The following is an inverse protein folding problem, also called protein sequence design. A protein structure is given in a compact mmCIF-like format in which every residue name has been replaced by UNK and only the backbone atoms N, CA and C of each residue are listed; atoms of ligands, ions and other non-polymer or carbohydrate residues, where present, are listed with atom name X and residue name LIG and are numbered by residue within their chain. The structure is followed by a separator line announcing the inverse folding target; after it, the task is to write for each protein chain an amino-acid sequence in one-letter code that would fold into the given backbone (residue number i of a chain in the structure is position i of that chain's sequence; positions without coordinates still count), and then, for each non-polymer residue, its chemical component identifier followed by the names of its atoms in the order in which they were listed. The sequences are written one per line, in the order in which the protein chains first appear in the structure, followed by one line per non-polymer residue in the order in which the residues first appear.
data_IF_750705446123
#
_entry.id   IF_750705446123
#
_cell.length_a   1.000
_cell.length_b   1.000
_cell.length_c   1.000
_cell.angle_alpha   90.00
_cell.angle_beta   90.00
_cell.angle_gamma   90.00
#
_symmetry.space_group_name_H-M   'P 1'
#
loop_
_entity.id
_entity.type
_entity.pdbx_description
1 polymer ?
#
# COMPACT_ATOMS: atom_id res chain seq x y z
N UNK A 1 5.11 -28.38 1.26
CA UNK A 1 5.57 -27.29 0.20
C UNK A 1 4.63 -25.96 0.40
N UNK A 2 4.50 -24.79 1.69
CA UNK A 2 3.60 -23.96 1.02
C UNK A 2 4.29 -22.75 1.20
N UNK A 3 3.17 -22.03 -0.26
CA UNK A 3 3.87 -20.66 -1.03
C UNK A 3 2.54 -20.01 -0.59
N UNK A 4 3.02 -18.49 -1.42
CA UNK A 4 1.95 -17.75 -0.88
C UNK A 4 0.66 -17.45 -2.30
N UNK A 5 0.02 -17.48 -1.33
CA UNK A 5 -1.52 -17.36 -2.53
C UNK A 5 -1.78 -15.19 -2.15
N UNK A 6 -1.45 -15.24 -3.48
CA UNK A 6 -1.81 -13.31 -3.43
C UNK A 6 -2.76 -12.46 -3.45
N UNK A 7 -3.61 -12.15 -2.62
CA UNK A 7 -5.34 -11.96 -2.52
C UNK A 7 -4.95 -10.08 -3.06
N UNK A 8 -5.80 -9.57 -3.72
CA UNK A 8 -6.01 -7.89 -3.83
C UNK A 8 -7.55 -7.48 -4.33
N UNK A 9 -8.14 -6.52 -4.11
CA UNK A 9 -9.12 -5.52 -4.84
C UNK A 9 -10.47 -5.99 -3.30
N UNK A 10 -10.05 -6.52 -2.40
CA UNK A 10 -10.77 -6.06 -1.30
C UNK A 10 -11.01 -4.68 -0.72
N UNK A 11 -12.26 -4.77 -0.10
CA UNK A 11 -13.37 -3.02 0.07
C UNK A 11 -13.97 -3.50 1.35
N UNK A 12 -13.95 -3.10 2.33
CA UNK A 12 -14.54 -2.77 3.83
C UNK A 12 -15.49 -1.38 4.22
N UNK A 13 -15.44 -0.61 3.31
CA UNK A 13 -16.20 0.46 3.08
C UNK A 13 -17.97 1.00 2.41
N UNK A 14 -17.95 1.71 1.84
CA UNK A 14 -19.52 1.89 1.16
C UNK A 14 -19.57 0.33 0.27
N UNK A 15 -18.90 -0.15 -0.15
CA UNK A 15 -18.62 -1.60 -0.39
C UNK A 15 -18.22 -2.45 -0.08
N UNK A 16 -18.42 -3.46 0.63
CA UNK A 16 -18.04 -4.90 0.94
C UNK A 16 -17.77 -5.68 -0.10
N UNK A 17 -16.39 -5.81 -0.48
CA UNK A 17 -16.49 -6.72 -1.49
C UNK A 17 -14.95 -7.57 -0.87
N UNK A 18 -15.17 -8.70 -0.99
CA UNK A 18 -13.71 -9.85 -0.37
C UNK A 18 -12.96 -9.50 -1.90
N UNK A 19 -11.52 -10.05 -1.33
CA UNK A 19 -10.35 -9.92 -2.40
C UNK A 19 -10.47 -11.34 -3.79
N UNK A 20 -10.04 -10.58 -4.37
CA UNK A 20 -9.73 -11.61 -5.54
C UNK A 20 -8.18 -12.12 -5.45
N UNK A 21 -8.33 -13.84 -6.12
CA UNK A 21 -6.79 -14.25 -6.00
C UNK A 21 -6.23 -14.16 -6.97
N UNK A 22 -5.00 -13.17 -7.12
CA UNK A 22 -4.35 -12.68 -7.96
C UNK A 22 -3.72 -14.39 -8.67
N UNK A 23 -2.51 -14.95 -7.48
CA UNK A 23 -2.19 -16.44 -7.65
C UNK A 23 -1.66 -17.12 -7.04
N UNK A 24 -0.49 -18.18 -7.23
CA UNK A 24 0.04 -18.90 -5.80
C UNK A 24 1.56 -18.59 -6.49
N UNK A 25 2.39 -18.10 -5.46
CA UNK A 25 4.01 -18.24 -5.83
C UNK A 25 5.08 -18.87 -4.70
N UNK A 26 5.63 -18.90 -4.80
CA UNK A 26 6.28 -20.24 -4.14
C UNK A 26 7.75 -19.24 -3.03
N UNK A 27 8.01 -18.39 -3.16
CA UNK A 27 8.82 -17.36 -2.36
C UNK A 27 8.36 -16.31 -2.12
N UNK A 28 9.12 -15.60 -1.05
CA UNK A 28 8.77 -14.51 -0.01
C UNK A 28 9.29 -13.25 -1.64
N UNK A 29 10.35 -13.48 -2.46
CA UNK A 29 10.60 -12.89 -3.38
C UNK A 29 10.03 -12.70 -4.65
N UNK A 30 9.33 -13.63 -4.91
CA UNK A 30 8.27 -13.76 -5.82
C UNK A 30 7.18 -12.94 -5.82
N UNK A 31 6.39 -13.00 -4.13
CA UNK A 31 5.38 -12.29 -4.22
C UNK A 31 5.63 -10.88 -3.87
N UNK A 32 6.52 -10.48 -3.48
CA UNK A 32 7.31 -9.10 -3.48
C UNK A 32 7.45 -8.59 -4.87
N UNK A 33 7.77 -9.34 -6.20
CA UNK A 33 7.94 -8.70 -7.21
C UNK A 33 7.00 -9.07 -8.19
N UNK A 34 5.76 -9.69 -7.46
CA UNK A 34 3.81 -9.41 -7.84
C UNK A 34 3.25 -8.36 -7.49
N UNK A 35 3.17 -8.31 -5.99
CA UNK A 35 2.72 -7.51 -5.52
C UNK A 35 3.29 -5.95 -5.61
N UNK A 36 4.38 -5.59 -5.49
CA UNK A 36 4.98 -4.53 -6.61
C UNK A 36 5.01 -4.69 -7.98
N UNK A 37 4.46 -5.24 -8.48
CA UNK A 37 4.02 -5.23 -10.02
C UNK A 37 2.87 -4.31 -10.58
N UNK A 38 2.02 -5.35 -9.20
CA UNK A 38 0.70 -4.81 -9.08
C UNK A 38 0.59 -3.44 -8.81
N UNK A 39 1.34 -3.07 -7.99
CA UNK A 39 0.93 -1.85 -7.38
C UNK A 39 1.17 -0.94 -8.12
N UNK A 40 2.50 -0.91 -9.41
CA UNK A 40 3.01 -0.07 -10.15
C UNK A 40 1.60 -0.06 -11.32
N UNK A 41 1.22 -1.39 -12.04
CA UNK A 41 0.12 -1.15 -12.54
C UNK A 41 -1.26 -0.52 -12.48
N UNK A 42 -1.26 -0.20 -10.81
CA UNK A 42 -2.57 0.19 -10.58
C UNK A 42 -2.07 1.78 -10.63
N UNK A 43 -1.45 2.25 -9.79
CA UNK A 43 -0.30 3.52 -10.05
C UNK A 43 -0.33 4.25 -11.01
N UNK A 44 0.21 2.99 -12.32
CA UNK A 44 -0.28 3.73 -13.53
C UNK A 44 -1.68 3.91 -14.42
N UNK A 45 -2.41 3.04 -13.76
CA UNK A 45 -4.06 3.11 -15.02
C UNK A 45 -5.09 3.82 -13.76
N UNK A 46 -4.84 3.68 -12.47
CA UNK A 46 -5.49 4.44 -11.83
C UNK A 46 -6.36 5.64 -12.08
N UNK A 47 -7.59 6.00 -11.61
CA UNK A 47 -7.76 7.49 -11.81
C UNK A 47 -7.88 7.73 -10.50
N UNK A 48 -8.06 9.26 -10.27
CA UNK A 48 -7.82 10.55 -9.42
C UNK A 48 -9.35 9.91 -8.20
N UNK A 49 -9.02 9.41 -6.88
CA UNK A 49 -10.08 8.90 -6.08
C UNK A 49 -10.57 7.21 -6.68
N UNK A 50 -9.99 6.79 -7.72
CA UNK A 50 -10.62 5.33 -7.62
C UNK A 50 -9.94 4.68 -7.01
N UNK A 51 -10.72 3.64 -6.17
CA UNK A 51 -9.95 2.82 -5.47
C UNK A 51 -9.50 1.53 -6.21
N UNK A 52 -8.81 0.17 -5.96
CA UNK A 52 -8.32 -0.75 -6.74
C UNK A 52 -9.64 -1.49 -6.86
N UNK A 53 -10.11 -1.83 -6.06
CA UNK A 53 -11.31 -2.44 -6.56
C UNK A 53 -12.10 -2.41 -7.61
N UNK A 54 -12.42 -0.97 -7.61
CA UNK A 54 -13.26 -0.01 -8.72
C UNK A 54 -11.98 0.01 -10.09
N UNK A 55 -10.92 0.24 -9.95
CA UNK A 55 -10.01 -0.11 -11.05
C UNK A 55 -10.08 -1.90 -11.40
N UNK A 56 -9.61 -2.32 -10.68
CA UNK A 56 -10.08 -4.03 -11.07
C UNK A 56 -10.85 -4.34 -11.83
N UNK A 57 -12.28 -3.55 -11.62
CA UNK A 57 -13.48 -4.06 -12.05
C UNK A 57 -13.45 -3.48 -13.65
N UNK A 58 -12.84 -2.69 -13.65
CA UNK A 58 -12.68 -1.71 -15.39
C UNK A 58 -11.83 -2.10 -15.77
N UNK A 59 -10.82 -2.82 -15.34
CA UNK A 59 -9.64 -3.34 -16.32
C UNK A 59 -9.90 -4.70 -16.55
N UNK A 60 -10.53 -5.71 -15.74
CA UNK A 60 -10.81 -7.00 -15.94
C UNK A 60 -9.75 -7.88 -15.01
N UNK A 61 -10.55 -8.98 -14.25
CA UNK A 61 -9.31 -9.82 -13.45
C UNK A 61 -8.67 -10.48 -13.48
N UNK A 62 -8.66 -10.54 -15.28
CA UNK A 62 -7.99 -11.77 -15.94
C UNK A 62 -7.20 -11.06 -16.91
N UNK A 63 -7.17 -9.51 -17.07
CA UNK A 63 -6.25 -8.95 -18.09
C UNK A 63 -5.09 -8.86 -16.91
N UNK A 64 -5.21 -8.17 -15.36
CA UNK A 64 -4.52 -7.85 -14.77
C UNK A 64 -3.57 -9.59 -14.57
N UNK A 65 -4.14 -10.72 -14.49
CA UNK A 65 -3.61 -11.68 -14.21
C UNK A 65 -2.54 -12.31 -15.42
N UNK A 66 -2.97 -11.88 -16.44
CA UNK A 66 -2.13 -12.20 -17.47
C UNK A 66 -1.21 -11.17 -18.00
N UNK A 67 -1.08 -9.81 -17.30
CA UNK A 67 0.26 -8.96 -17.11
C UNK A 67 1.25 -9.55 -15.99
N UNK A 68 -0.01 -9.74 -14.99
CA UNK A 68 1.18 -10.02 -13.42
C UNK A 68 1.71 -11.47 -13.92
N UNK A 69 0.78 -12.59 -13.74
CA UNK A 69 1.11 -13.78 -13.61
C UNK A 69 1.31 -14.68 -14.81
N UNK A 70 0.90 -14.29 -15.97
CA UNK A 70 1.54 -14.60 -17.50
C UNK A 70 2.72 -14.12 -18.13
N UNK A 71 3.32 -12.89 -17.91
CA UNK A 71 4.04 -12.05 -18.59
C UNK A 71 5.09 -11.65 -18.02
N UNK A 72 6.16 -12.10 -17.52
CA UNK A 72 7.26 -12.13 -16.74
C UNK A 72 7.67 -10.68 -17.28
N UNK A 73 7.99 -10.28 -18.50
CA UNK A 73 8.65 -9.05 -19.37
C UNK A 73 7.67 -7.92 -18.71
N UNK A 74 6.68 -8.09 -18.98
CA UNK A 74 5.56 -6.86 -18.21
C UNK A 74 5.83 -6.74 -17.25
N UNK A 75 5.84 -7.57 -16.24
CA UNK A 75 5.59 -7.81 -14.61
C UNK A 75 7.02 -7.46 -14.39
N UNK A 76 7.87 -7.72 -14.77
CA UNK A 76 10.00 -7.22 -14.43
C UNK A 76 10.24 -5.60 -14.78
N UNK A 77 9.07 -5.23 -15.65
CA UNK A 77 8.83 -4.20 -16.29
C UNK A 77 8.48 -3.40 -15.00
N UNK A 78 7.18 -3.45 -14.89
CA UNK A 78 6.66 -2.48 -13.81
C UNK A 78 7.51 -2.83 -12.39
N UNK A 79 7.53 -4.03 -12.06
CA UNK A 79 8.40 -4.04 -10.79
C UNK A 79 9.98 -3.00 -10.32
N UNK A 80 10.41 -2.72 -11.91
CA UNK A 80 11.78 -2.03 -11.77
C UNK A 80 11.00 -0.72 -12.25
N UNK A 81 9.93 -0.03 -12.93
CA UNK A 81 9.46 1.40 -12.76
C UNK A 81 9.19 1.68 -11.35
N UNK A 82 8.67 0.88 -10.47
CA UNK A 82 8.13 0.97 -9.34
C UNK A 82 9.44 1.33 -8.56
N UNK A 83 10.67 0.36 -8.06
CA UNK A 83 12.16 0.35 -7.46
C UNK A 83 12.57 1.43 -8.03
N UNK A 84 12.75 1.59 -9.52
CA UNK A 84 13.13 3.29 -9.64
C UNK A 84 12.58 4.59 -8.89
N UNK A 85 10.90 4.56 -8.78
CA UNK A 85 10.42 5.53 -7.99
C UNK A 85 11.01 5.71 -6.41
N UNK A 86 11.12 4.52 -6.07
CA UNK A 86 11.41 4.84 -4.71
C UNK A 86 12.86 5.40 -4.59
N UNK A 87 13.58 5.47 -5.26
CA UNK A 87 14.77 6.25 -5.16
C UNK A 87 14.79 7.88 -4.95
N UNK A 88 13.65 7.92 -5.14
CA UNK A 88 13.41 9.71 -5.24
C UNK A 88 12.14 9.90 -4.11
N UNK A 89 11.70 8.45 -3.43
CA UNK A 89 10.15 8.75 -2.99
C UNK A 89 10.41 8.83 -1.56
N UNK A 90 11.48 8.33 -0.90
CA UNK A 90 11.94 7.90 0.45
C UNK A 90 12.16 8.60 1.41
N UNK A 91 11.94 10.07 1.08
CA UNK A 91 12.06 11.29 1.86
C UNK A 91 11.22 11.33 3.15
N UNK A 92 11.54 10.77 4.38
CA UNK A 92 10.80 10.27 5.57
C UNK A 92 9.82 11.88 6.17
N UNK A 93 8.68 12.55 5.96
CA UNK A 93 8.14 13.56 6.46
C UNK A 93 8.11 13.44 7.54
N UNK A 94 8.10 12.56 8.26
CA UNK A 94 8.13 12.97 9.80
C UNK A 94 9.24 13.15 10.45
N UNK A 95 10.69 12.86 9.48
CA UNK A 95 11.89 12.98 10.18
C UNK A 95 12.03 14.06 11.16
N UNK A 96 11.93 15.32 10.44
CA UNK A 96 11.89 17.03 11.17
C UNK A 96 10.81 16.62 12.65
N UNK A 97 9.69 15.72 12.37
CA UNK A 97 8.90 16.63 13.49
C UNK A 97 9.46 15.19 14.50
N UNK A 98 9.63 14.06 14.51
CA UNK A 98 10.19 13.37 15.75
C UNK A 98 11.44 13.79 15.75
N UNK A 99 12.07 14.61 15.48
CA UNK A 99 13.66 15.05 16.17
C UNK A 99 13.10 16.22 16.73
N UNK A 100 11.86 16.53 16.87
CA UNK A 100 11.59 17.43 17.49
C UNK A 100 11.27 19.05 17.34
N UNK A 101 10.96 19.49 16.05
CA UNK A 101 10.85 20.52 15.44
C UNK A 101 9.95 21.19 15.82
N UNK A 102 8.55 20.60 15.85
CA UNK A 102 7.38 21.02 16.47
C UNK A 102 6.67 20.50 17.61
N UNK A 103 8.20 19.91 18.47
CA UNK A 103 7.51 19.56 20.44
C UNK A 103 6.64 20.48 20.92
N UNK A 104 6.24 21.61 20.88
CA UNK A 104 5.82 22.65 21.18
C UNK A 104 4.26 22.25 20.70
N UNK A 105 4.06 21.53 20.02
CA UNK A 105 2.24 21.82 19.57
C UNK A 105 1.83 20.84 20.67
N UNK A 106 2.76 19.87 21.22
CA UNK A 106 2.18 18.99 22.40
C UNK A 106 2.03 19.45 23.55
N UNK A 107 2.30 20.75 23.80
CA UNK A 107 2.76 21.47 25.25
C UNK A 107 1.28 21.24 26.06
N UNK A 108 0.74 21.32 26.83
CA UNK A 108 -0.32 21.61 27.85
C UNK A 108 -0.24 23.01 27.82
N UNK A 109 -1.92 23.21 27.14
CA UNK A 109 -2.31 24.77 27.27
C UNK A 109 -2.02 24.96 28.78
N UNK A 110 -2.40 24.46 29.59
CA UNK A 110 -2.02 25.07 31.09
C UNK A 110 -1.40 23.49 31.65
N UNK A 111 -0.98 24.01 32.66
CA UNK A 111 -0.48 23.26 34.02
C UNK A 111 -1.62 23.33 35.08
N UNK A 112 -2.82 22.78 34.87
CA UNK A 112 -3.77 22.35 36.32
C UNK A 112 -2.86 21.53 37.56
N UNK A 113 -2.44 21.97 38.51
CA UNK A 113 -1.86 21.32 39.56
C UNK A 113 -3.53 19.81 40.19
N UNK A 114 -3.12 18.80 40.54
CA UNK A 114 -3.98 18.43 40.96
C UNK A 114 -4.78 19.10 42.46
N UNK A 115 -5.69 19.25 42.33
CA UNK A 115 -6.50 19.55 44.40
C UNK A 115 -5.69 18.78 45.28
N UNK A 116 -5.29 19.34 46.72
CA UNK A 116 -4.83 17.99 47.30
C UNK A 116 -6.37 17.61 47.92
N UNK A 117 -6.70 16.03 48.15
CA UNK A 117 -7.95 16.14 48.50
C UNK A 117 -7.80 16.77 50.26
N UNK A 118 -9.41 17.28 50.42
CA UNK A 118 -9.83 17.83 51.63
C UNK A 118 -9.94 16.73 52.68
N UNK A 119 -8.46 16.57 53.50
CA UNK A 119 -9.01 15.79 54.65
C UNK A 119 -10.60 16.32 55.74
#
# INVERSE_FOLDING_TARGET
DSGYEIHFAGAAGLDIKGTEVLGLVKTEDEALEHIVALTQMYREQGRYLERIYKWAKRIGIEEIKRQIMEDDEKRKAYYDRFVFSQKFAQVDPWSERVSGKDKHEFRPMASVGFAEAAE
#
